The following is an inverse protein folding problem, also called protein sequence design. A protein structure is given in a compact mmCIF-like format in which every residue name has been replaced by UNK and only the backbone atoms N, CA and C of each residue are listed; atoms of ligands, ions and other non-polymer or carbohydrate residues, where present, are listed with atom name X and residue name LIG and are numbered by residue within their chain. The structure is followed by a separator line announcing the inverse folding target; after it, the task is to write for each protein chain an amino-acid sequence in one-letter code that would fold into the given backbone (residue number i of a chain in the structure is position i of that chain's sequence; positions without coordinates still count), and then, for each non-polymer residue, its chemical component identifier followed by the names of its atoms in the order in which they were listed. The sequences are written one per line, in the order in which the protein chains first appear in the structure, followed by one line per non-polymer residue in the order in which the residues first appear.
data_IF_913879703965
#
_entry.id   IF_913879703965
#
_cell.length_a   1.000
_cell.length_b   1.000
_cell.length_c   1.000
_cell.angle_alpha   90.00
_cell.angle_beta   90.00
_cell.angle_gamma   90.00
#
_symmetry.space_group_name_H-M   'P 1'
#
loop_
_entity.id
_entity.type
_entity.pdbx_description
1 polymer ?
#
# COMPACT_ATOMS: atom_id res chain seq x y z
N UNK A 1 7.81 15.51 10.00
CA UNK A 1 7.11 15.73 8.45
C UNK A 1 7.62 16.01 7.30
N UNK A 2 8.85 16.82 7.58
CA UNK A 2 10.15 16.58 6.69
C UNK A 2 10.86 15.37 6.45
N UNK A 3 11.21 14.70 6.85
CA UNK A 3 11.53 13.18 6.84
C UNK A 3 10.81 12.79 6.01
N UNK A 4 9.32 12.49 6.40
CA UNK A 4 7.87 11.53 5.47
C UNK A 4 8.17 12.33 3.97
N UNK A 5 8.41 13.37 3.75
CA UNK A 5 8.28 14.35 2.52
C UNK A 5 9.06 13.69 1.17
N UNK A 6 10.34 14.11 2.09
CA UNK A 6 11.62 13.18 1.70
C UNK A 6 11.57 11.89 1.30
N UNK A 7 11.51 10.98 2.15
CA UNK A 7 11.10 9.58 1.92
C UNK A 7 10.42 9.65 0.63
N UNK A 8 9.14 9.73 0.92
CA UNK A 8 7.87 9.57 -0.26
C UNK A 8 8.60 10.10 -1.75
N UNK A 9 9.30 11.74 -1.43
CA UNK A 9 9.99 11.84 -2.69
C UNK A 9 11.29 11.03 -3.14
N UNK A 10 12.01 10.47 -2.76
CA UNK A 10 12.85 9.44 -3.12
C UNK A 10 11.94 8.81 -3.49
N UNK A 11 11.34 7.53 -2.61
CA UNK A 11 10.50 6.94 -3.23
C UNK A 11 10.00 6.47 -4.85
N UNK A 12 8.71 7.80 -4.63
CA UNK A 12 8.10 8.17 -6.16
C UNK A 12 9.08 8.06 -6.90
N UNK A 13 10.26 8.94 -7.14
CA UNK A 13 11.62 9.18 -7.86
C UNK A 13 11.72 7.75 -8.09
N UNK A 14 12.03 6.84 -8.11
CA UNK A 14 12.00 5.46 -8.43
C UNK A 14 11.63 4.97 -9.67
N UNK A 15 12.16 3.93 -10.39
CA UNK A 15 11.72 3.49 -11.82
C UNK A 15 10.51 2.78 -11.25
N UNK A 16 9.89 2.30 -12.64
CA UNK A 16 8.17 1.38 -12.31
C UNK A 16 8.47 0.33 -11.88
N UNK A 17 9.56 -0.11 -12.12
CA UNK A 17 9.99 -1.60 -11.78
C UNK A 17 10.42 -1.88 -10.32
N UNK A 18 11.38 -1.11 -9.40
CA UNK A 18 11.44 -0.60 -8.90
C UNK A 18 10.18 -0.54 -7.38
N UNK A 19 9.32 0.52 -7.90
CA UNK A 19 8.11 0.75 -6.80
C UNK A 19 6.82 -0.45 -6.98
N UNK A 20 6.89 -1.51 -8.14
CA UNK A 20 6.34 -2.53 -8.73
C UNK A 20 6.38 -3.86 -7.25
N UNK A 21 7.81 -3.48 -6.92
CA UNK A 21 8.11 -4.42 -6.06
C UNK A 21 7.23 -4.61 -4.74
N UNK A 22 6.77 -3.63 -4.06
CA UNK A 22 5.67 -3.16 -3.08
C UNK A 22 3.94 -2.91 -3.47
N UNK A 23 4.17 -3.33 -5.11
CA UNK A 23 2.88 -3.28 -5.42
C UNK A 23 1.70 -3.97 -4.72
N UNK A 24 0.53 -3.21 -4.38
CA UNK A 24 -0.84 -4.17 -3.61
C UNK A 24 -1.16 -5.47 -4.63
N UNK A 25 -1.57 -6.69 -3.88
CA UNK A 25 -2.17 -7.90 -4.40
C UNK A 25 -3.66 -8.25 -4.32
N UNK A 26 -4.06 -9.45 -4.34
CA UNK A 26 -5.16 -9.38 -3.99
C UNK A 26 -5.46 -10.12 -2.23
N UNK A 27 -4.17 -10.32 -1.68
CA UNK A 27 -4.33 -10.53 -0.48
C UNK A 27 -4.25 -9.64 0.31
N UNK A 28 -3.31 -8.29 -0.15
CA UNK A 28 -2.61 -7.75 0.40
C UNK A 28 -3.18 -5.93 -0.03
N UNK A 29 -4.37 -5.54 0.31
CA UNK A 29 -4.61 -4.44 -0.36
C UNK A 29 -3.53 -2.97 -0.21
N UNK A 30 -3.07 -3.35 0.74
CA UNK A 30 -1.94 -1.98 0.53
C UNK A 30 -0.61 -1.52 -0.10
N UNK A 31 -0.16 -1.07 -0.57
CA UNK A 31 0.69 -0.77 -1.26
C UNK A 31 0.85 0.01 -2.85
N UNK A 32 1.56 -0.06 -3.36
CA UNK A 32 2.08 1.06 -4.76
C UNK A 32 0.57 0.52 -5.83
N UNK A 33 0.15 1.59 -6.10
CA UNK A 33 -0.64 1.72 -7.51
C UNK A 33 -0.60 2.69 -8.62
N UNK A 34 -0.80 2.77 -9.40
CA UNK A 34 -0.85 3.79 -11.03
C UNK A 34 -2.00 3.97 -11.35
N UNK A 35 -2.96 2.83 -11.34
CA UNK A 35 -3.93 2.56 -11.84
C UNK A 35 -5.40 2.83 -11.04
N UNK A 36 -5.21 3.89 -10.44
CA UNK A 36 -6.73 4.55 -9.83
C UNK A 36 -7.68 4.56 -10.72
N UNK A 37 -9.20 4.93 -10.22
CA UNK A 37 -10.07 4.99 -11.20
C UNK A 37 -11.00 5.85 -10.32
N UNK A 38 -11.47 7.24 -10.68
CA UNK A 38 -12.66 8.25 -10.01
C UNK A 38 -13.44 7.94 -11.13
N UNK A 39 -14.62 7.49 -11.20
CA UNK A 39 -15.71 7.42 -11.44
C UNK A 39 -15.47 6.91 -13.12
N UNK A 40 -14.57 5.69 -13.34
CA UNK A 40 -14.59 5.01 -14.26
C UNK A 40 -13.41 5.66 -15.20
N UNK A 41 -12.55 7.06 -14.56
CA UNK A 41 -11.74 7.63 -15.45
C UNK A 41 -10.14 7.57 -14.61
N UNK A 42 -9.52 6.88 -15.64
CA UNK A 42 -7.92 6.75 -14.45
C UNK A 42 -7.82 7.82 -14.13
N UNK A 43 -7.45 8.07 -12.96
CA UNK A 43 -7.06 9.63 -12.16
C UNK A 43 -5.21 9.93 -12.30
N UNK A 44 -4.68 10.51 -13.12
CA UNK A 44 -2.81 10.71 -13.53
C UNK A 44 -2.61 11.09 -11.72
N UNK A 45 -2.10 9.80 -10.94
CA UNK A 45 -1.17 9.84 -10.07
C UNK A 45 -1.20 8.72 -9.53
N UNK A 46 -0.24 8.47 -8.86
CA UNK A 46 0.41 6.88 -8.09
C UNK A 46 0.20 7.54 -6.58
N UNK A 47 -0.17 5.91 -6.00
CA UNK A 47 0.20 6.01 -4.71
C UNK A 47 0.25 4.93 -3.91
N UNK A 48 0.36 4.76 -2.62
CA UNK A 48 1.23 3.87 -1.79
C UNK A 48 0.87 4.07 -0.58
N UNK A 49 -0.20 2.99 -0.54
CA UNK A 49 -1.18 3.29 0.49
C UNK A 49 -0.37 1.95 2.00
N UNK A 50 -0.66 2.33 3.17
CA UNK A 50 -0.26 1.70 4.39
C UNK A 50 -0.94 1.86 5.85
N UNK A 51 -0.69 1.27 6.43
CA UNK A 51 -1.64 0.66 7.34
C UNK A 51 -1.03 0.96 8.64
N UNK A 52 -1.15 1.87 9.59
CA UNK A 52 -0.72 2.57 10.74
C UNK A 52 -0.38 1.80 11.73
N UNK A 53 -0.85 0.53 11.83
CA UNK A 53 -0.71 -0.80 12.75
C UNK A 53 -0.41 -1.45 11.48
N UNK A 54 0.40 -2.14 11.55
CA UNK A 54 1.25 -3.60 11.49
C UNK A 54 1.61 -4.47 12.21
N UNK A 55 1.27 -5.98 11.82
CA UNK A 55 0.05 -6.43 11.49
C UNK A 55 -1.46 -5.71 11.78
N UNK A 56 -2.01 -5.49 10.67
CA UNK A 56 -3.70 -5.24 10.76
C UNK A 56 -4.34 -6.46 10.95
N UNK A 57 -5.63 -7.00 11.84
CA UNK A 57 -5.99 -8.40 11.99
C UNK A 57 -6.92 -7.57 10.98
N UNK A 58 -7.73 -8.45 10.21
CA UNK A 58 -9.38 -7.84 9.81
C UNK A 58 -10.24 -9.31 9.63
N UNK A 59 -11.41 -9.02 9.54
CA UNK A 59 -12.87 -10.29 9.50
C UNK A 59 -12.25 -11.02 8.17
N UNK A 60 -12.54 -12.50 8.14
CA UNK A 60 -12.07 -13.27 6.88
C UNK A 60 -13.31 -12.47 6.24
N UNK A 61 -14.23 -12.40 6.13
CA UNK A 61 -15.56 -12.09 5.46
C UNK A 61 -16.50 -11.53 6.34
N UNK A 62 -17.74 -11.05 5.80
CA UNK A 62 -19.03 -10.06 6.06
C UNK A 62 -19.73 -11.01 7.14
N UNK A 63 -19.75 -12.04 7.45
CA UNK A 63 -20.53 -12.59 8.48
C UNK A 63 -20.04 -12.70 9.65
N UNK A 64 -21.33 -11.66 10.66
CA UNK A 64 -21.00 -11.16 12.06
C UNK A 64 -20.77 -12.62 13.20
N UNK A 65 -21.39 -13.62 12.70
CA UNK A 65 -21.32 -14.70 13.39
C UNK A 65 -19.74 -15.25 13.36
N UNK A 66 -18.87 -15.21 12.25
CA UNK A 66 -17.56 -15.87 11.91
C UNK A 66 -16.20 -14.95 12.87
N UNK A 67 -15.81 -15.84 13.65
CA UNK A 67 -14.66 -14.82 14.71
C UNK A 67 -13.50 -14.90 13.46
N UNK A 68 -13.28 -15.67 12.70
CA UNK A 68 -12.66 -15.90 11.61
C UNK A 68 -11.40 -14.64 11.36
N UNK A 69 -10.21 -14.29 11.37
CA UNK A 69 -9.54 -13.05 10.93
C UNK A 69 -8.06 -13.58 10.27
N UNK A 70 -8.35 -12.38 9.01
CA UNK A 70 -7.07 -12.72 8.55
C UNK A 70 -5.98 -11.57 8.63
N UNK A 71 -4.89 -11.81 8.24
CA UNK A 71 -3.50 -10.93 8.74
C UNK A 71 -3.54 -10.08 7.75
N UNK A 72 -3.25 -8.78 7.39
CA UNK A 72 -2.31 -7.63 6.23
C UNK A 72 -1.40 -6.88 7.16
N UNK A 73 -0.81 -7.24 6.23
CA UNK A 73 1.10 -6.57 6.99
C UNK A 73 1.06 -5.33 5.22
N UNK A 74 2.21 -4.12 5.86
CA UNK A 74 1.96 -3.52 4.94
C UNK A 74 3.50 -4.16 4.19
N UNK A 75 3.54 -3.95 3.03
CA UNK A 75 4.56 -4.07 2.30
C UNK A 75 5.58 -2.55 2.28
N UNK A 76 7.14 -3.18 2.10
CA UNK A 76 8.51 -2.20 2.83
C UNK A 76 9.19 -1.89 1.88
N UNK A 77 9.07 -0.78 1.31
CA UNK A 77 10.20 -0.73 -0.04
C UNK A 77 11.60 -0.53 0.62
N UNK A 78 12.44 -1.32 -0.19
CA UNK A 78 13.83 -1.52 -0.01
C UNK A 78 14.62 -0.09 0.14
N UNK A 79 14.21 1.13 -0.79
CA UNK A 79 14.51 2.09 -0.76
C UNK A 79 13.73 3.22 -0.81
N UNK A 80 13.85 4.48 -0.28
CA UNK A 80 14.74 5.15 0.94
C UNK A 80 15.27 4.23 1.79
N UNK A 81 16.24 4.26 2.48
CA UNK A 81 16.24 3.45 3.69
C UNK A 81 16.15 4.10 4.72
N UNK A 82 15.40 3.35 5.34
CA UNK A 82 14.18 4.10 6.69
C UNK A 82 13.25 4.65 6.28
N UNK A 83 12.38 3.96 5.11
CA UNK A 83 11.16 4.71 4.60
C UNK A 83 10.04 4.17 6.07
#
# INVERSE_FOLDING_TARGET
RQRLEEASRLFFAQSLEEKKKVARDEINPTGYYDTEHTKNVRDWKEVLDFLVKDPTLVPLNSDENDDRVIQWSNPSPQYPSHF
#
